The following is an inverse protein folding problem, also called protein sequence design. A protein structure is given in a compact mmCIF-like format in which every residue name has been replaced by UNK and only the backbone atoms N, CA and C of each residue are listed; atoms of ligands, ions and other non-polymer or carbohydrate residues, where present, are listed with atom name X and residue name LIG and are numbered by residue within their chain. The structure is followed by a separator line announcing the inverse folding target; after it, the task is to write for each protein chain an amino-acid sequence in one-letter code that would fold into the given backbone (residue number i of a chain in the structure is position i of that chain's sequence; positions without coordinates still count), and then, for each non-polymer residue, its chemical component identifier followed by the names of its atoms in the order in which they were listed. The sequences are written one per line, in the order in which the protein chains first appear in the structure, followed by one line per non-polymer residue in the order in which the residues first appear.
data_IF_110457543344
#
_entry.id   IF_110457543344
#
_cell.length_a   1.000
_cell.length_b   1.000
_cell.length_c   1.000
_cell.angle_alpha   90.00
_cell.angle_beta   90.00
_cell.angle_gamma   90.00
#
_symmetry.space_group_name_H-M   'P 1'
#
loop_
_entity.id
_entity.type
_entity.pdbx_description
1 polymer ?
#
# COMPACT_ATOMS: atom_id res chain seq x y z
N UNK A 1 -7.08 -57.38 0.87
CA UNK A 1 -7.64 -56.20 0.36
C UNK A 1 -6.54 -55.37 -0.76
N UNK A 2 -6.39 -55.45 -2.11
CA UNK A 2 -5.52 -54.97 -2.75
C UNK A 2 -5.13 -53.49 -2.78
N UNK A 3 -3.57 -52.72 -2.20
CA UNK A 3 -3.60 -51.65 -2.36
C UNK A 3 -4.40 -50.47 -4.07
N UNK A 4 -3.82 -51.75 -4.75
CA UNK A 4 -4.25 -51.07 -6.04
C UNK A 4 -5.91 -50.38 -6.16
N UNK A 5 -6.65 -51.07 -5.37
CA UNK A 5 -8.44 -50.58 -5.08
C UNK A 5 -8.69 -49.01 -4.50
N UNK A 6 -7.26 -49.35 -3.48
CA UNK A 6 -7.43 -47.79 -2.51
C UNK A 6 -7.08 -46.46 -3.83
N UNK A 7 -5.85 -46.86 -4.51
CA UNK A 7 -5.51 -46.04 -5.36
C UNK A 7 -6.42 -45.21 -6.38
N UNK A 8 -7.23 -46.06 -6.97
CA UNK A 8 -8.69 -45.77 -7.95
C UNK A 8 -9.17 -44.53 -7.23
N UNK A 9 -9.89 -45.57 -6.05
CA UNK A 9 -10.87 -44.82 -5.35
C UNK A 9 -10.16 -43.61 -4.99
N UNK A 10 -8.99 -43.55 -4.54
CA UNK A 10 -8.58 -41.98 -4.41
C UNK A 10 -8.60 -40.78 -5.80
N UNK A 11 -7.68 -41.44 -6.36
CA UNK A 11 -7.77 -41.08 -8.19
C UNK A 11 -9.05 -40.14 -9.06
N UNK A 12 -10.30 -41.03 -8.06
CA UNK A 12 -11.82 -40.76 -9.01
C UNK A 12 -12.23 -39.96 -7.46
N UNK A 13 -12.22 -39.75 -6.49
CA UNK A 13 -12.53 -39.17 -5.41
C UNK A 13 -11.89 -37.41 -5.39
N UNK A 14 -10.28 -37.38 -5.75
CA UNK A 14 -9.47 -36.28 -5.83
C UNK A 14 -10.16 -35.34 -6.82
N UNK A 15 -10.12 -35.73 -8.17
CA UNK A 15 -10.68 -34.40 -8.97
C UNK A 15 -12.13 -34.20 -8.35
N UNK A 16 -12.89 -34.80 -7.71
CA UNK A 16 -14.21 -34.80 -7.52
C UNK A 16 -14.70 -33.55 -6.60
N UNK A 17 -13.51 -33.57 -5.36
CA UNK A 17 -13.99 -32.89 -4.32
C UNK A 17 -12.85 -31.43 -4.43
N UNK A 18 -11.55 -31.54 -5.48
CA UNK A 18 -10.67 -30.21 -5.95
C UNK A 18 -11.66 -29.51 -6.59
N UNK A 19 -12.94 -30.30 -7.99
CA UNK A 19 -13.64 -29.11 -8.56
C UNK A 19 -14.89 -28.61 -7.61
N UNK A 20 -14.95 -29.52 -6.79
CA UNK A 20 -16.31 -28.74 -5.54
C UNK A 20 -15.53 -27.58 -4.90
N UNK A 21 -14.05 -27.88 -4.62
CA UNK A 21 -13.39 -26.54 -3.79
C UNK A 21 -13.50 -25.73 -4.84
N UNK A 22 -12.81 -25.93 -5.62
CA UNK A 22 -12.69 -24.95 -6.90
C UNK A 22 -13.95 -24.13 -7.27
N UNK A 23 -15.51 -24.53 -7.67
CA UNK A 23 -16.38 -24.09 -7.67
C UNK A 23 -16.38 -22.95 -6.29
N UNK A 24 -16.17 -23.82 -5.23
CA UNK A 24 -16.87 -22.97 -3.59
C UNK A 24 -15.31 -21.70 -3.97
N UNK A 25 -14.33 -21.57 -4.07
CA UNK A 25 -13.21 -20.69 -4.44
C UNK A 25 -13.84 -19.98 -5.25
N UNK A 26 -13.85 -20.43 -6.78
CA UNK A 26 -14.55 -19.21 -7.68
C UNK A 26 -16.41 -18.29 -7.51
N UNK A 27 -16.87 -19.36 -6.40
CA UNK A 27 -18.29 -18.61 -5.80
C UNK A 27 -17.94 -17.25 -4.97
N UNK A 28 -17.00 -17.79 -3.92
CA UNK A 28 -16.40 -17.14 -3.34
C UNK A 28 -15.68 -15.66 -3.82
N UNK A 29 -14.80 -15.66 -5.20
CA UNK A 29 -14.00 -14.58 -5.37
C UNK A 29 -15.73 -14.21 -6.72
N UNK A 30 -16.47 -14.69 -6.98
CA UNK A 30 -17.23 -13.82 -7.71
C UNK A 30 -18.14 -13.13 -6.81
N UNK A 31 -18.06 -13.47 -5.62
CA UNK A 31 -19.18 -13.13 -4.51
C UNK A 31 -18.25 -11.39 -3.48
N UNK A 32 -16.83 -11.99 -3.39
CA UNK A 32 -16.61 -10.43 -3.00
C UNK A 32 -15.64 -9.69 -4.04
N UNK A 33 -15.33 -10.20 -5.36
CA UNK A 33 -14.81 -9.47 -6.35
C UNK A 33 -15.40 -8.82 -7.84
N UNK A 34 -16.69 -9.38 -7.77
CA UNK A 34 -17.95 -9.35 -8.67
C UNK A 34 -19.16 -8.46 -8.06
N UNK A 35 -19.39 -9.01 -6.54
CA UNK A 35 -20.80 -8.54 -5.94
C UNK A 35 -20.15 -7.24 -5.62
N UNK A 36 -19.23 -6.84 -5.28
CA UNK A 36 -18.52 -5.68 -4.65
C UNK A 36 -19.51 -5.11 -3.61
N UNK A 37 -19.62 -6.10 -2.90
CA UNK A 37 -19.58 -5.75 -0.58
C UNK A 37 -18.78 -5.15 -0.98
N UNK A 38 -19.00 -4.06 -0.02
CA UNK A 38 -18.04 -3.07 0.08
C UNK A 38 -17.07 -3.88 1.40
N UNK A 39 -15.51 -3.48 0.73
CA UNK A 39 -14.60 -4.33 1.42
C UNK A 39 -14.97 -3.44 3.11
N UNK A 40 -15.32 -4.21 3.85
CA UNK A 40 -15.34 -3.91 5.38
C UNK A 40 -14.80 -2.66 5.56
N UNK A 41 -15.14 -1.65 6.25
CA UNK A 41 -14.35 -0.71 6.78
C UNK A 41 -12.92 -1.06 7.08
N UNK A 42 -12.58 -2.03 8.03
CA UNK A 42 -11.86 -2.59 8.33
C UNK A 42 -10.38 -2.94 7.29
N UNK A 43 -11.06 -3.24 6.34
CA UNK A 43 -10.20 -4.14 5.26
C UNK A 43 -9.72 -3.10 4.68
N UNK A 44 -10.62 -1.99 4.11
CA UNK A 44 -10.36 -0.48 3.49
C UNK A 44 -9.11 -0.03 3.69
N UNK A 45 -9.10 -0.12 5.03
CA UNK A 45 -8.18 0.78 6.45
C UNK A 45 -6.56 -0.20 6.56
N UNK A 46 -6.87 -1.49 6.14
CA UNK A 46 -5.95 -2.27 6.33
C UNK A 46 -5.19 -2.32 4.62
N UNK A 47 -5.91 -2.02 3.80
CA UNK A 47 -5.45 -1.74 2.24
C UNK A 47 -4.52 -0.90 2.07
N UNK A 48 -5.20 0.64 2.77
CA UNK A 48 -4.53 2.13 2.93
C UNK A 48 -3.35 1.87 3.19
N UNK A 49 -3.66 1.53 4.86
CA UNK A 49 -2.32 1.49 5.50
C UNK A 49 -0.89 0.64 5.04
N UNK A 50 -1.44 -0.48 3.95
CA UNK A 50 -0.51 -1.39 3.19
C UNK A 50 0.55 -0.58 2.28
N UNK A 51 -0.49 0.25 1.27
CA UNK A 51 -0.24 1.43 0.49
C UNK A 51 0.74 2.17 0.84
N UNK A 52 0.59 3.07 2.18
CA UNK A 52 1.17 4.32 2.86
C UNK A 52 2.79 3.60 3.31
N UNK A 53 2.77 1.92 3.57
CA UNK A 53 3.69 1.76 4.01
C UNK A 53 3.70 1.33 5.80
N UNK A 54 2.70 2.38 6.28
CA UNK A 54 2.79 2.70 8.05
C UNK A 54 2.82 1.32 8.94
N UNK A 55 3.35 1.30 9.63
CA UNK A 55 3.46 0.35 11.15
C UNK A 55 1.62 0.72 11.50
N UNK A 56 1.20 -0.45 12.20
CA UNK A 56 0.22 -0.10 13.11
C UNK A 56 -0.03 0.81 14.13
N UNK A 57 1.05 1.41 14.78
CA UNK A 57 1.70 2.14 15.79
C UNK A 57 1.12 3.82 14.66
N UNK A 58 1.86 4.27 13.94
CA UNK A 58 1.88 5.21 12.97
C UNK A 58 0.48 5.36 12.11
N UNK A 59 -0.40 4.02 11.84
CA UNK A 59 -1.49 4.54 11.61
C UNK A 59 -2.69 4.65 12.88
N UNK A 60 -2.49 4.09 14.06
CA UNK A 60 -3.06 4.18 15.40
C UNK A 60 -2.96 5.91 15.36
N UNK A 61 -1.99 6.21 15.65
CA UNK A 61 -1.29 7.96 15.83
C UNK A 61 -2.08 9.06 14.38
N UNK A 62 -2.61 8.15 13.69
CA UNK A 62 -3.32 9.21 12.56
C UNK A 62 -4.56 9.49 13.05
N UNK A 63 -5.05 11.02 12.81
CA UNK A 63 -6.25 11.28 13.45
C UNK A 63 -7.35 10.96 12.25
N UNK A 64 -8.77 10.53 13.63
CA UNK A 64 -9.56 10.35 12.58
C UNK A 64 -10.32 10.82 11.17
N UNK A 65 -9.98 12.45 11.25
CA UNK A 65 -10.26 13.06 10.16
C UNK A 65 -9.48 12.51 8.98
N UNK A 66 -8.19 12.61 9.62
CA UNK A 66 -7.46 12.28 8.37
C UNK A 66 -7.79 10.69 7.90
N UNK A 67 -7.84 9.61 8.30
CA UNK A 67 -8.08 8.77 7.83
C UNK A 67 -9.47 8.30 7.37
N UNK A 68 -10.45 9.78 7.73
CA UNK A 68 -11.91 10.23 7.12
C UNK A 68 -11.76 10.89 5.31
N UNK A 69 -10.73 11.57 5.24
CA UNK A 69 -10.47 11.88 3.65
C UNK A 69 -9.62 10.90 3.28
N UNK A 70 -8.94 9.89 3.91
CA UNK A 70 -8.17 8.80 2.55
C UNK A 70 -8.93 7.67 2.22
N UNK A 71 -10.58 7.47 3.48
CA UNK A 71 -11.35 6.59 2.78
C UNK A 71 -12.44 7.33 1.67
N UNK A 72 -12.15 8.77 2.32
CA UNK A 72 -13.64 9.95 1.22
C UNK A 72 -12.76 9.54 -0.60
N UNK A 73 -11.62 9.60 -0.48
CA UNK A 73 -10.48 9.67 -1.55
C UNK A 73 -10.57 8.34 -2.24
N UNK A 74 -11.09 6.85 -1.25
CA UNK A 74 -10.97 6.06 -2.24
C UNK A 74 -9.53 5.22 -2.08
N UNK A 75 -8.73 5.98 -1.27
CA UNK A 75 -7.33 5.68 -1.29
C UNK A 75 -7.18 4.02 -1.12
N UNK A 76 -7.63 2.52 -0.99
CA UNK A 76 -7.54 1.58 -1.05
C UNK A 76 -7.61 1.03 -3.14
N UNK A 77 -7.59 1.92 -3.76
CA UNK A 77 -7.89 1.77 -5.09
C UNK A 77 -6.62 2.50 -5.83
N UNK A 78 -5.87 1.53 -5.66
CA UNK A 78 -4.16 1.55 -6.13
C UNK A 78 -4.38 2.81 -7.45
N UNK A 79 -4.74 3.03 -7.89
CA UNK A 79 -4.89 4.16 -9.58
C UNK A 79 -5.31 5.44 -8.51
N UNK A 80 -5.91 5.44 -7.41
CA UNK A 80 -6.28 6.87 -6.98
C UNK A 80 -4.92 7.17 -6.01
N UNK A 81 -4.87 6.17 -5.12
CA UNK A 81 -3.31 6.17 -4.40
C UNK A 81 -2.25 6.79 -5.11
N UNK A 82 -1.93 5.78 -6.13
CA UNK A 82 -0.89 6.76 -7.06
C UNK A 82 -0.62 8.19 -7.53
N UNK A 83 -1.90 8.55 -7.38
CA UNK A 83 -2.25 10.03 -8.25
C UNK A 83 -1.75 10.77 -6.77
N UNK A 84 -3.13 10.55 -5.85
CA UNK A 84 -2.43 10.85 -4.22
C UNK A 84 -1.03 10.84 -3.83
N UNK A 85 -0.82 10.17 -4.16
CA UNK A 85 1.25 10.38 -3.58
C UNK A 85 1.75 10.95 -4.58
N UNK A 86 1.71 10.93 -5.64
CA UNK A 86 2.40 12.17 -6.21
C UNK A 86 2.09 13.54 -6.39
N UNK A 87 0.39 13.79 -6.11
CA UNK A 87 0.07 14.93 -5.61
C UNK A 87 1.16 15.36 -4.04
N UNK A 88 1.08 14.56 -3.53
CA UNK A 88 1.98 14.70 -1.75
C UNK A 88 2.83 14.78 -2.17
N UNK A 89 3.59 14.41 -2.66
CA UNK A 89 4.98 14.42 -3.28
C UNK A 89 5.50 15.81 -3.98
N UNK A 90 4.64 16.46 -5.08
CA UNK A 90 4.35 17.64 -5.52
C UNK A 90 4.54 18.84 -4.39
N UNK A 91 3.44 18.42 -3.69
CA UNK A 91 3.34 19.61 -2.39
C UNK A 91 4.70 19.55 -2.26
N UNK A 92 4.88 18.72 -1.03
CA UNK A 92 6.14 18.81 -0.19
C UNK A 92 7.49 18.85 -1.10
N UNK A 93 7.78 18.71 -2.15
CA UNK A 93 8.61 19.20 -3.04
C UNK A 93 8.39 21.16 -3.53
N UNK A 94 7.34 21.20 -3.69
CA UNK A 94 6.72 22.82 -3.50
C UNK A 94 7.28 23.47 -2.65
N UNK A 95 6.99 22.91 -1.28
CA UNK A 95 6.71 23.64 0.09
C UNK A 95 8.34 23.81 0.09
N UNK A 96 9.38 22.98 -0.04
CA UNK A 96 10.77 22.07 0.01
C UNK A 96 11.38 23.60 -0.87
N UNK A 97 11.19 23.84 -1.93
CA UNK A 97 11.39 24.88 -3.23
C UNK A 97 11.15 25.97 -2.35
N UNK A 98 10.02 26.40 -1.82
CA UNK A 98 9.55 27.64 -1.15
C UNK A 98 10.52 28.07 -0.30
N UNK A 99 10.54 27.09 0.53
CA UNK A 99 11.09 27.36 2.17
C UNK A 99 12.39 27.83 1.69
N UNK A 100 13.25 29.36 2.81
CA UNK A 100 14.14 29.70 2.18
C UNK A 100 15.49 29.24 3.41
N UNK A 101 15.60 28.44 4.32
CA UNK A 101 15.84 27.02 5.08
C UNK A 101 16.40 26.79 3.77
N UNK A 102 15.55 25.96 3.18
CA UNK A 102 16.05 24.80 2.05
C UNK A 102 16.85 25.31 0.89
N UNK A 103 16.35 26.33 0.57
CA UNK A 103 17.30 27.21 -0.59
C UNK A 103 18.55 27.48 0.16
N UNK A 104 18.50 27.98 1.66
CA UNK A 104 20.35 28.10 2.04
C UNK A 104 21.12 27.01 1.79
N UNK A 105 20.47 26.20 2.53
CA UNK A 105 21.14 24.32 3.19
C UNK A 105 21.47 24.40 1.89
N UNK A 106 21.00 24.00 0.58
CA UNK A 106 21.32 23.96 -0.85
C UNK A 106 22.03 24.78 -1.47
N UNK A 107 22.46 25.96 -1.50
CA UNK A 107 23.34 26.70 -1.56
C UNK A 107 24.81 26.78 -1.10
N UNK A 108 24.64 26.28 0.11
CA UNK A 108 26.21 25.74 1.30
C UNK A 108 26.12 24.60 1.09
N UNK A 109 25.64 23.35 0.61
CA UNK A 109 25.85 22.22 -0.50
C UNK A 109 26.95 22.50 -1.64
N UNK A 110 26.68 23.58 -2.58
CA UNK A 110 26.94 23.72 -3.77
C UNK A 110 28.16 23.90 -3.60
N UNK A 111 28.66 25.03 -2.57
CA UNK A 111 29.69 26.15 -2.11
C UNK A 111 30.87 25.06 -2.06
N UNK A 112 30.55 23.90 -1.29
CA UNK A 112 31.38 23.11 -0.71
C UNK A 112 31.46 22.18 0.78
N UNK A 113 29.99 22.89 1.24
CA UNK A 113 29.34 21.96 2.13
C UNK A 113 30.50 22.05 3.81
N UNK A 114 30.26 20.81 4.45
CA UNK A 114 31.15 20.84 5.48
C UNK A 114 32.50 20.79 5.57
N UNK A 115 32.97 20.65 4.19
CA UNK A 115 34.82 20.58 4.06
C UNK A 115 34.99 22.00 3.07
N UNK A 116 34.49 22.61 3.22
CA UNK A 116 34.81 23.90 2.29
C UNK A 116 35.88 24.45 2.95
N UNK A 117 37.24 24.56 2.74
CA UNK A 117 38.34 25.54 3.45
C UNK A 117 38.09 27.09 2.61
N UNK A 118 37.76 27.95 3.72
CA UNK A 118 37.52 29.08 3.53
C UNK A 118 39.52 29.83 4.26
N UNK A 119 40.02 30.10 3.49
CA UNK A 119 40.94 30.75 3.66
C UNK A 119 40.58 32.46 4.18
N UNK A 120 40.50 32.86 5.42
CA UNK A 120 40.44 34.04 5.77
C UNK A 120 41.54 34.75 5.63
N UNK A 121 41.62 35.92 4.86
CA UNK A 121 42.88 36.44 4.29
C UNK A 121 42.66 37.80 5.41
N UNK A 122 43.99 37.53 6.46
CA UNK A 122 44.14 38.69 7.36
C UNK A 122 43.87 40.25 6.94
#
# INVERSE_FOLDING_TARGET
PSYRHVLWVQLAFLPYTTVLYIIWYFRWIWRFNFNKEEFGDEEKQYIIRKFMGLSQLQWEALTEEEVGEYMEDELWIKENFDVWKRNKDYETKAQLAESSSYKRYRRYMRKGGPGQMTFLED
#
